data_IF_107516480984
#
_entry.id   IF_107516480984
#
_cell.length_a   1.000
_cell.length_b   1.000
_cell.length_c   1.000
_cell.angle_alpha   90.00
_cell.angle_beta   90.00
_cell.angle_gamma   90.00
#
_symmetry.space_group_name_H-M   'P 1'
#
loop_
_entity.id
_entity.type
_entity.pdbx_description
1 polymer ?
#
# COMPACT_ATOMS: atom_id res chain seq x y z
N UNK A 1 -18.54 37.65 -31.31
CA UNK A 1 -18.66 37.73 -29.99
C UNK A 1 -17.71 36.65 -29.82
N UNK A 2 -16.54 37.07 -29.74
CA UNK A 2 -15.10 35.85 -29.04
C UNK A 2 -15.34 36.08 -27.51
N UNK A 3 -16.04 34.91 -26.80
CA UNK A 3 -15.57 34.78 -25.21
C UNK A 3 -14.05 34.27 -25.12
N UNK A 4 -13.62 35.66 -24.33
CA UNK A 4 -12.13 35.07 -24.20
C UNK A 4 -12.58 34.06 -22.87
N UNK A 5 -12.06 32.66 -22.98
CA UNK A 5 -11.77 32.17 -21.76
C UNK A 5 -10.04 32.64 -21.23
N UNK A 6 -10.10 33.01 -20.16
CA UNK A 6 -8.98 33.43 -19.55
C UNK A 6 -8.43 32.26 -18.67
N UNK A 7 -7.57 31.33 -19.26
CA UNK A 7 -7.06 30.36 -18.99
C UNK A 7 -6.32 30.65 -17.56
N UNK A 8 -5.80 31.50 -17.63
CA UNK A 8 -4.63 31.70 -16.26
C UNK A 8 -5.64 32.59 -15.14
N UNK A 9 -6.90 32.44 -14.91
CA UNK A 9 -7.67 32.39 -13.39
C UNK A 9 -7.12 31.24 -12.86
N UNK A 10 -5.79 31.00 -12.42
CA UNK A 10 -5.86 30.00 -11.38
C UNK A 10 -6.74 29.72 -10.46
N UNK A 11 -7.71 29.55 -10.65
CA UNK A 11 -8.61 29.19 -9.00
C UNK A 11 -7.39 29.11 -7.79
N UNK A 12 -7.43 30.13 -7.01
CA UNK A 12 -6.62 30.10 -6.03
C UNK A 12 -7.54 29.57 -4.97
N UNK A 13 -8.01 28.19 -5.45
CA UNK A 13 -8.42 27.01 -4.19
C UNK A 13 -7.18 26.76 -3.88
N UNK A 14 -7.59 27.54 -2.25
CA UNK A 14 -6.62 26.98 -1.14
C UNK A 14 -6.88 25.03 -1.08
N UNK A 15 -6.58 24.36 -2.65
CA UNK A 15 -6.69 22.99 -1.99
C UNK A 15 -5.46 22.46 -1.77
N UNK A 16 -5.53 21.71 -0.21
CA UNK A 16 -4.45 21.15 0.34
C UNK A 16 -4.39 19.85 -1.10
N UNK A 17 -2.65 20.55 -1.80
CA UNK A 17 -2.94 19.47 -2.59
C UNK A 17 -2.55 17.96 -2.02
N UNK A 18 -1.99 17.40 -0.82
CA UNK A 18 -1.81 16.49 -0.45
C UNK A 18 -2.77 15.71 0.07
N UNK A 19 -3.75 16.67 0.85
CA UNK A 19 -5.54 15.96 0.97
C UNK A 19 -5.79 15.52 -0.54
N UNK A 20 -5.90 16.55 -0.98
CA UNK A 20 -6.21 16.29 -2.83
C UNK A 20 -5.66 14.68 -3.43
N UNK A 21 -4.11 14.48 -3.38
CA UNK A 21 -3.96 13.19 -3.75
C UNK A 21 -4.33 11.80 -2.88
N UNK A 22 -4.43 12.33 -1.66
CA UNK A 22 -5.01 11.14 -0.82
C UNK A 22 -6.01 11.12 -1.57
N UNK A 23 -7.43 11.62 -1.43
CA UNK A 23 -8.69 11.46 -2.10
C UNK A 23 -8.52 10.74 -3.93
N UNK A 24 -7.68 11.17 -4.43
CA UNK A 24 -7.11 10.54 -5.68
C UNK A 24 -7.17 8.93 -5.32
N UNK A 25 -6.31 8.73 -4.82
CA UNK A 25 -6.01 7.44 -4.16
C UNK A 25 -6.65 6.18 -3.53
N UNK A 26 -7.67 7.32 -2.98
CA UNK A 26 -8.96 6.65 -2.37
C UNK A 26 -9.76 6.18 -3.36
N UNK A 27 -10.09 7.18 -4.44
CA UNK A 27 -10.85 6.88 -5.48
C UNK A 27 -10.51 5.41 -6.43
N UNK A 28 -8.96 5.42 -6.75
CA UNK A 28 -8.21 4.06 -7.60
C UNK A 28 -8.50 2.97 -6.49
N UNK A 29 -8.19 3.25 -5.30
CA UNK A 29 -8.16 1.80 -4.91
C UNK A 29 -9.44 1.47 -4.91
N UNK A 30 -11.00 1.65 -3.97
CA UNK A 30 -12.28 1.66 -4.05
C UNK A 30 -12.84 1.00 -5.57
N UNK A 31 -11.89 1.94 -6.81
CA UNK A 31 -12.63 1.29 -8.24
C UNK A 31 -11.84 -0.18 -8.52
N UNK A 32 -10.66 -0.23 -8.21
CA UNK A 32 -9.83 -1.38 -8.37
C UNK A 32 -9.68 -2.41 -7.58
N UNK A 33 -9.88 -2.31 -6.18
CA UNK A 33 -9.71 -2.86 -5.17
C UNK A 33 -10.83 -2.68 -4.31
N UNK A 34 -12.27 -3.15 -4.39
CA UNK A 34 -13.18 -3.00 -3.63
C UNK A 34 -13.55 -4.02 -2.68
N UNK A 35 -12.00 -5.07 -2.44
CA UNK A 35 -12.44 -5.57 -1.04
C UNK A 35 -11.27 -4.85 0.45
N UNK A 36 -10.95 -3.51 -0.28
CA UNK A 36 -10.22 -2.37 0.51
C UNK A 36 -11.55 -1.28 1.10
N UNK A 37 -11.71 -1.39 1.95
CA UNK A 37 -12.60 0.05 2.57
C UNK A 37 -11.59 0.99 2.77
N UNK A 38 -12.01 2.10 2.71
CA UNK A 38 -10.71 3.36 2.95
C UNK A 38 -11.33 4.88 3.39
N UNK A 39 -10.57 5.29 4.05
CA UNK A 39 -10.86 6.89 4.40
C UNK A 39 -10.09 7.51 4.49
N UNK A 40 -9.33 9.08 4.07
CA UNK A 40 -9.04 10.12 4.01
C UNK A 40 -9.16 10.74 5.74
N UNK A 41 -7.80 10.63 6.43
CA UNK A 41 -7.40 11.11 7.48
C UNK A 41 -6.44 12.06 7.66
N UNK A 42 -6.36 12.96 8.20
CA UNK A 42 -5.15 13.73 8.10
C UNK A 42 -4.31 13.90 6.88
N UNK A 43 -4.76 14.09 6.03
CA UNK A 43 -3.87 14.06 4.57
C UNK A 43 -3.57 12.35 4.36
N UNK A 44 -3.68 11.11 5.23
CA UNK A 44 -3.31 10.06 5.06
C UNK A 44 -4.41 9.44 4.27
N UNK A 45 -4.50 8.35 3.70
CA UNK A 45 -5.27 7.46 2.78
C UNK A 45 -4.83 6.20 4.18
N UNK A 46 -6.31 5.81 4.86
CA UNK A 46 -6.20 4.83 5.59
C UNK A 46 -7.21 3.54 5.04
N UNK A 47 -6.51 2.00 5.07
CA UNK A 47 -7.30 1.11 4.69
C UNK A 47 -7.61 0.40 5.58
N UNK A 48 -8.75 -0.52 5.54
CA UNK A 48 -9.00 -1.64 5.70
C UNK A 48 -9.85 -2.89 4.92
N UNK A 49 -9.15 -4.12 4.61
CA UNK A 49 -9.77 -5.25 3.93
C UNK A 49 -9.60 -6.68 4.55
N UNK A 50 -10.16 -7.41 4.02
CA UNK A 50 -10.38 -8.77 3.71
C UNK A 50 -10.02 -9.54 2.76
N UNK A 51 -9.05 -9.96 3.01
CA UNK A 51 -8.32 -10.76 1.34
C UNK A 51 -7.59 -12.52 1.58
N UNK A 52 -7.78 -13.44 0.84
CA UNK A 52 -7.85 -14.69 0.62
C UNK A 52 -7.29 -14.96 -0.81
N UNK A 53 -5.92 -14.62 -0.69
CA UNK A 53 -5.19 -14.99 -2.29
C UNK A 53 -5.70 -16.21 -2.16
N UNK A 54 -5.54 -16.72 -3.82
CA UNK A 54 -5.99 -17.81 -4.45
C UNK A 54 -4.70 -19.27 -4.40
N UNK A 55 -5.10 -20.59 -3.55
CA UNK A 55 -3.71 -21.19 -2.86
C UNK A 55 -3.68 -21.31 -1.29
N UNK A 56 -3.83 -19.99 -0.89
CA UNK A 56 -3.80 -19.55 0.77
C UNK A 56 -4.95 -20.68 1.40
N UNK A 57 -4.65 -21.10 2.64
CA UNK A 57 -5.72 -21.43 2.99
C UNK A 57 -6.86 -20.80 4.11
N UNK A 58 -5.51 -19.88 4.89
CA UNK A 58 -6.08 -18.69 6.17
C UNK A 58 -6.81 -17.46 4.44
N UNK A 59 -7.94 -16.74 5.53
CA UNK A 59 -8.26 -15.40 4.93
C UNK A 59 -7.84 -13.81 6.05
N UNK A 60 -7.18 -13.60 5.48
CA UNK A 60 -6.06 -12.69 6.31
C UNK A 60 -7.02 -10.58 6.36
N UNK A 61 -7.01 -10.65 7.72
CA UNK A 61 -7.71 -9.15 7.72
C UNK A 61 -6.33 -8.01 7.85
N UNK A 62 -6.66 -7.39 7.04
CA UNK A 62 -5.57 -6.07 6.72
C UNK A 62 -5.70 -4.66 6.98
N UNK A 63 -4.93 -4.15 7.49
CA UNK A 63 -5.20 -2.47 8.04
C UNK A 63 -3.74 -1.91 6.91
N UNK A 64 -4.18 -1.31 6.35
CA UNK A 64 -3.09 -0.21 5.62
C UNK A 64 -3.20 1.50 6.00
N UNK A 65 -2.03 2.15 5.77
CA UNK A 65 -1.85 3.33 6.06
C UNK A 65 -0.97 4.05 4.85
N UNK A 66 -1.40 4.99 3.98
CA UNK A 66 -0.82 5.33 2.90
C UNK A 66 -0.70 7.34 3.13
N UNK A 67 0.91 7.27 3.18
CA UNK A 67 1.05 8.60 3.31
C UNK A 67 1.60 9.35 2.34
N UNK A 68 1.47 10.03 1.10
CA UNK A 68 1.72 10.56 0.07
C UNK A 68 3.68 11.78 0.40
N UNK A 69 3.25 12.03 1.97
CA UNK A 69 4.68 12.90 2.10
C UNK A 69 5.72 11.97 2.70
N UNK A 70 5.35 10.38 2.96
CA UNK A 70 6.43 9.56 3.31
C UNK A 70 7.47 9.36 1.89
N UNK A 71 8.57 10.00 1.82
CA UNK A 71 9.94 9.99 1.27
C UNK A 71 10.59 8.39 1.06
N UNK A 72 10.59 7.78 1.97
CA UNK A 72 11.05 6.43 1.76
C UNK A 72 9.87 5.69 1.64
N UNK A 73 8.78 5.69 2.31
CA UNK A 73 8.13 4.32 1.37
C UNK A 73 6.22 4.81 2.18
N UNK A 74 5.61 5.27 1.20
CA UNK A 74 4.06 5.61 1.27
C UNK A 74 3.19 4.49 1.77
N UNK A 75 3.21 3.53 1.74
CA UNK A 75 2.11 2.42 2.40
C UNK A 75 3.44 1.80 3.67
N UNK A 76 2.28 1.65 4.29
CA UNK A 76 2.44 0.67 5.65
C UNK A 76 1.06 -0.57 5.60
N UNK A 77 1.76 -1.74 5.19
CA UNK A 77 0.49 -2.79 5.58
C UNK A 77 0.93 -3.86 6.57
N UNK A 78 -0.47 -3.92 7.20
CA UNK A 78 -0.21 -4.97 9.00
C UNK A 78 -1.37 -6.15 8.54
N UNK A 79 -0.80 -7.30 8.68
CA UNK A 79 -1.76 -8.00 9.13
C UNK A 79 -2.44 -8.17 10.22
N UNK A 80 -3.69 -8.14 10.86
CA UNK A 80 -4.11 -8.07 12.07
C UNK A 80 -4.41 -9.14 12.71
N UNK A 81 -5.32 -10.31 12.27
CA UNK A 81 -5.69 -11.45 12.71
C UNK A 81 -4.51 -12.36 12.25
N UNK A 82 -3.24 -12.40 12.23
CA UNK A 82 -2.40 -14.09 12.30
C UNK A 82 -1.30 -13.17 13.66
N UNK A 83 -1.25 -13.42 14.82
CA UNK A 83 -0.26 -13.34 15.83
C UNK A 83 0.90 -13.56 15.58
N UNK A 84 1.23 -14.20 14.58
CA UNK A 84 2.52 -15.18 14.22
C UNK A 84 3.09 -14.66 13.54
N UNK A 85 2.69 -13.44 12.85
CA UNK A 85 3.46 -12.23 11.83
C UNK A 85 4.32 -11.00 12.83
N UNK A 86 5.00 -11.38 13.22
CA UNK A 86 6.26 -10.58 14.11
C UNK A 86 7.38 -10.23 13.40
N UNK A 87 7.58 -9.07 13.82
CA UNK A 87 9.20 -8.60 12.84
C UNK A 87 10.41 -9.21 13.73
N UNK A 88 11.21 -10.00 13.08
CA UNK A 88 12.17 -10.62 13.77
C UNK A 88 11.87 -12.16 14.04
N UNK A 89 10.69 -12.69 14.08
CA UNK A 89 10.10 -14.57 13.74
C UNK A 89 9.72 -14.30 12.51
N UNK A 90 9.17 -14.00 11.84
CA UNK A 90 8.95 -13.83 10.18
C UNK A 90 9.21 -12.97 9.12
N UNK A 91 10.17 -13.23 8.30
CA UNK A 91 10.62 -13.07 7.05
C UNK A 91 10.08 -12.31 6.17
N UNK A 92 10.86 -11.22 5.89
CA UNK A 92 10.05 -9.51 4.65
C UNK A 92 8.94 -8.79 5.93
N UNK A 93 9.27 -8.90 7.07
CA UNK A 93 9.00 -7.32 7.73
C UNK A 93 9.49 -6.17 8.14
N UNK A 94 9.19 -5.09 8.07
CA UNK A 94 10.20 -3.74 8.59
C UNK A 94 9.68 -4.02 9.56
N UNK A 95 10.55 -3.22 10.63
CA UNK A 95 10.04 -2.82 12.05
C UNK A 95 8.85 -2.30 12.37
N UNK A 96 8.32 -2.72 12.88
CA UNK A 96 6.92 -2.32 13.48
C UNK A 96 5.57 -3.56 12.56
N UNK A 97 6.22 -4.59 12.28
CA UNK A 97 5.08 -5.83 11.99
C UNK A 97 4.63 -5.33 10.12
N UNK A 98 5.14 -4.10 9.70
CA UNK A 98 4.42 -3.72 8.41
C UNK A 98 4.94 -4.33 7.17
N UNK A 99 4.45 -5.43 6.49
CA UNK A 99 4.71 -6.23 5.72
C UNK A 99 5.76 -5.57 4.54
N UNK A 100 7.10 -6.12 3.95
CA UNK A 100 8.08 -5.58 3.19
C UNK A 100 7.23 -6.27 1.97
N UNK A 101 6.80 -5.23 0.95
CA UNK A 101 6.47 -5.21 -0.59
C UNK A 101 7.47 -5.40 -1.37
N UNK A 102 8.31 -4.40 -1.46
CA UNK A 102 9.65 -4.24 -1.73
C UNK A 102 10.60 -3.66 -1.19
N UNK A 103 11.77 -3.55 -1.88
CA UNK A 103 12.99 -2.74 -1.41
C UNK A 103 12.81 -1.51 -1.88
N UNK A 104 12.86 -0.58 -0.67
CA UNK A 104 12.92 1.13 -1.57
C UNK A 104 14.51 1.43 -2.48
N UNK A 105 15.01 0.42 -2.19
CA UNK A 105 16.59 0.88 -2.87
C UNK A 105 16.72 0.36 -4.22
N UNK A 106 16.18 -0.28 -4.33
CA UNK A 106 15.90 -1.23 -6.12
C UNK A 106 15.24 -0.46 -7.17
N UNK A 107 13.95 0.32 -6.11
CA UNK A 107 12.90 1.26 -7.45
C UNK A 107 14.33 2.46 -8.00
N UNK A 108 14.18 3.02 -8.76
CA UNK A 108 14.49 3.93 -9.43
C UNK A 108 14.29 5.07 -8.42
N UNK A 109 15.14 6.39 -8.28
CA UNK A 109 15.26 7.14 -6.99
C UNK A 109 14.11 7.77 -7.41
N UNK A 110 13.64 8.34 -9.38
CA UNK A 110 12.38 9.34 -9.24
C UNK A 110 11.34 8.49 -9.69
N UNK A 111 10.73 7.12 -9.20
CA UNK A 111 9.84 6.26 -8.90
C UNK A 111 8.84 6.59 -7.90
N UNK A 112 7.63 7.54 -8.50
CA UNK A 112 6.92 7.94 -7.19
C UNK A 112 5.38 6.29 -7.72
N UNK A 113 5.80 5.28 -6.63
CA UNK A 113 4.81 4.39 -6.62
C UNK A 113 3.54 4.88 -5.96
N UNK A 114 2.49 4.84 -6.65
CA UNK A 114 0.79 5.48 -6.03
C UNK A 114 0.61 3.57 -5.51
N UNK A 115 -0.29 3.62 -4.56
CA UNK A 115 -0.67 2.73 -3.39
C UNK A 115 -1.48 1.28 -4.56
N UNK A 116 -1.77 1.95 -5.72
CA UNK A 116 -2.55 0.82 -6.51
C UNK A 116 -1.47 -0.20 -7.12
N UNK A 117 -0.57 0.36 -7.25
CA UNK A 117 0.55 -0.26 -7.99
C UNK A 117 1.64 -1.19 -6.76
N UNK A 118 1.21 -1.02 -5.81
CA UNK A 118 1.71 -1.95 -4.37
C UNK A 118 0.43 -3.08 -4.22
N UNK A 119 -0.55 -2.62 -4.09
CA UNK A 119 -1.66 -3.27 -3.48
C UNK A 119 -1.42 -5.56 -3.67
N UNK A 120 -1.22 -5.08 -5.13
CA UNK A 120 -1.05 -6.66 -5.65
C UNK A 120 -0.09 -7.51 -5.17
N UNK A 121 1.06 -6.77 -4.50
CA UNK A 121 2.23 -7.53 -3.81
C UNK A 121 1.59 -7.91 -2.26
N UNK A 122 0.88 -7.49 -1.99
CA UNK A 122 -0.27 -7.81 -0.73
C UNK A 122 -0.12 -9.34 -0.70
N UNK A 123 -1.25 -9.89 -2.31
CA UNK A 123 -1.17 -11.00 -2.10
C UNK A 123 -0.23 -11.91 -2.27
N UNK A 124 0.53 -11.56 -2.69
CA UNK A 124 2.00 -12.21 -3.28
C UNK A 124 2.42 -12.36 -1.87
N UNK A 125 3.06 -11.28 -0.99
CA UNK A 125 3.91 -11.97 0.20
C UNK A 125 2.71 -12.75 1.18
N UNK A 126 1.23 -12.46 1.60
CA UNK A 126 0.18 -13.59 1.94
C UNK A 126 0.82 -15.06 1.39
N UNK A 127 0.77 -15.30 -0.13
CA UNK A 127 1.25 -16.62 -0.41
C UNK A 127 2.39 -17.31 -0.40
N UNK A 128 3.77 -16.22 0.01
CA UNK A 128 4.74 -16.81 -0.06
C UNK A 128 5.13 -16.89 1.98
N UNK A 129 4.58 -16.41 2.29
CA UNK A 129 4.18 -16.40 3.79
C UNK A 129 3.64 -17.66 4.56
N UNK A 130 2.54 -18.24 3.76
CA UNK A 130 1.89 -19.94 3.90
C UNK A 130 2.80 -20.79 3.10
N UNK A 131 3.41 -20.41 2.25
CA UNK A 131 4.25 -21.70 1.65
C UNK A 131 5.76 -21.70 2.27
N UNK A 132 6.24 -20.11 3.24
CA UNK A 132 7.14 -20.66 3.86
C UNK A 132 7.01 -21.00 5.43
N UNK A 133 5.74 -21.14 5.54
CA UNK A 133 5.06 -21.30 6.94
C UNK A 133 5.32 -23.29 6.85
N UNK A 134 5.27 -23.65 5.18
CA UNK A 134 5.16 -24.86 5.14
C UNK A 134 6.40 -25.75 4.61
N UNK A 135 7.31 -25.05 4.05
CA UNK A 135 8.47 -25.22 3.51
C UNK A 135 9.66 -25.04 4.29
N UNK A 136 9.47 -23.83 5.50
CA UNK A 136 10.70 -23.33 5.85
C UNK A 136 11.50 -22.12 5.26
N UNK A 137 11.75 -22.15 4.23
CA UNK A 137 12.31 -21.24 2.76
C UNK A 137 11.27 -20.17 2.54
N UNK A 138 11.71 -19.11 2.34
CA UNK A 138 10.76 -17.79 1.59
C UNK A 138 11.09 -18.31 -0.03
N UNK A 139 10.37 -18.26 -0.83
CA UNK A 139 10.23 -18.86 -2.24
C UNK A 139 10.42 -17.60 -3.32
N UNK A 140 10.25 -16.37 -2.90
CA UNK A 140 10.29 -15.14 -3.92
C UNK A 140 11.60 -14.86 -3.50
N UNK A 141 12.00 -14.21 -4.96
CA UNK A 141 13.44 -13.51 -4.68
C UNK A 141 13.77 -12.60 -3.64
N UNK A 142 14.92 -13.02 -3.35
CA UNK A 142 15.68 -12.13 -1.81
C UNK A 142 16.77 -11.60 -2.26
N UNK A 143 16.81 -10.30 -1.60
CA UNK A 143 17.91 -9.59 -1.35
C UNK A 143 18.09 -9.55 -0.17
N UNK A 144 19.00 -10.56 0.05
CA UNK A 144 19.80 -10.53 1.14
C UNK A 144 20.44 -9.49 1.96
N UNK A 145 19.86 -9.28 3.05
CA UNK A 145 19.81 -8.07 4.15
C UNK A 145 20.02 -7.87 5.50
#
# INVERSE_FOLDING_TARGET
MGVNFDINRKLKVIRNEKITAAYIQQHYVEKHFPWISTVVKDGKLLGKGKIKPNGCKKEYEILVVYDINDILRKERIFVVNDSQIQFGKTPHLYPGNSLCLYYPKDLPQNLDLNFIDVIPWISEWLVMYELWKKYGIWLADEVKH
#
